data_IF_958570313005
#
_entry.id   IF_958570313005
#
_cell.length_a   1.000
_cell.length_b   1.000
_cell.length_c   1.000
_cell.angle_alpha   90.00
_cell.angle_beta   90.00
_cell.angle_gamma   90.00
#
_symmetry.space_group_name_H-M   'P 1'
#
loop_
_entity.id
_entity.type
_entity.pdbx_description
1 polymer ?
#
# COMPACT_ATOMS: atom_id res chain seq x y z
N UNK A 1 71.63 -17.30 5.31
CA UNK A 1 71.32 -17.83 3.88
C UNK A 1 70.86 -16.50 2.98
N UNK A 2 71.72 -15.95 1.64
CA UNK A 2 71.92 -14.80 1.02
C UNK A 2 71.21 -15.14 -0.18
N UNK A 3 69.37 -14.68 -0.08
CA UNK A 3 68.96 -14.87 -1.04
C UNK A 3 69.32 -13.79 -1.89
N UNK A 4 69.71 -15.00 -3.33
CA UNK A 4 70.05 -14.11 -4.59
C UNK A 4 69.56 -12.65 -5.16
N UNK A 5 70.26 -11.66 -5.70
CA UNK A 5 69.54 -10.75 -6.05
C UNK A 5 68.96 -10.69 -7.08
N UNK A 6 69.43 -11.71 -7.89
CA UNK A 6 69.06 -12.21 -9.08
C UNK A 6 66.73 -12.29 -8.96
N UNK A 7 66.33 -12.90 -7.96
CA UNK A 7 65.62 -13.20 -7.29
C UNK A 7 64.01 -12.30 -6.89
N UNK A 8 65.03 -11.76 -5.71
CA UNK A 8 64.26 -9.99 -5.08
C UNK A 8 63.42 -9.14 -5.79
N UNK A 9 64.79 -8.56 -6.86
CA UNK A 9 64.15 -7.76 -7.96
C UNK A 9 62.85 -8.08 -8.48
N UNK A 10 62.96 -8.86 -9.31
CA UNK A 10 61.43 -9.52 -10.15
C UNK A 10 60.82 -9.24 -9.47
N UNK A 11 60.83 -9.84 -8.01
CA UNK A 11 59.27 -9.93 -7.37
C UNK A 11 58.81 -9.08 -6.58
N UNK A 12 59.93 -8.08 -6.54
CA UNK A 12 59.51 -6.73 -6.30
C UNK A 12 59.04 -5.38 -7.01
N UNK A 13 59.11 -5.74 -8.77
CA UNK A 13 58.33 -5.25 -9.80
C UNK A 13 57.22 -6.00 -9.99
N UNK A 14 57.13 -6.99 -9.72
CA UNK A 14 55.28 -8.03 -9.77
C UNK A 14 55.03 -7.56 -9.23
N UNK A 15 55.25 -7.40 -7.45
CA UNK A 15 54.30 -6.29 -6.66
C UNK A 15 54.28 -4.88 -6.51
N UNK A 16 54.38 -3.93 -7.40
CA UNK A 16 54.85 -3.08 -7.38
C UNK A 16 54.11 -2.67 -8.82
N UNK A 17 54.25 -3.77 -9.50
CA UNK A 17 52.96 -3.76 -10.80
C UNK A 17 51.74 -4.67 -10.20
N UNK A 18 51.28 -5.00 -9.55
CA UNK A 18 49.95 -5.53 -9.20
C UNK A 18 49.21 -4.30 -8.15
N UNK A 19 50.07 -3.81 -7.45
CA UNK A 19 49.70 -2.26 -6.30
C UNK A 19 49.33 -1.38 -7.51
N UNK A 20 50.29 -0.68 -8.30
CA UNK A 20 49.48 0.03 -9.23
C UNK A 20 49.13 -0.41 -10.53
N UNK A 21 48.33 -1.67 -10.44
CA UNK A 21 47.35 -1.95 -11.00
C UNK A 21 45.90 -1.96 -10.44
N UNK A 22 45.73 -2.36 -8.92
CA UNK A 22 45.00 -2.15 -8.05
C UNK A 22 44.77 -0.60 -7.54
N UNK A 23 45.96 0.25 -7.40
CA UNK A 23 46.17 1.63 -7.45
C UNK A 23 44.76 2.44 -8.87
N UNK A 24 45.34 2.05 -9.99
CA UNK A 24 44.84 2.27 -11.87
C UNK A 24 43.62 2.00 -11.83
N UNK A 25 43.12 0.67 -11.57
CA UNK A 25 42.10 -0.06 -11.38
C UNK A 25 41.29 -0.55 -10.37
N UNK A 26 41.39 0.61 -9.61
CA UNK A 26 39.95 0.57 -8.31
C UNK A 26 38.87 -0.02 -9.31
N UNK A 27 38.80 -0.49 -8.96
CA UNK A 27 37.03 -1.05 -9.42
C UNK A 27 36.47 0.04 -9.19
N UNK A 28 36.10 1.48 -10.01
CA UNK A 28 35.00 2.30 -9.44
C UNK A 28 33.89 1.31 -9.07
N UNK A 29 33.84 1.71 -7.59
CA UNK A 29 33.18 1.16 -6.77
C UNK A 29 32.01 1.17 -7.31
N UNK A 30 30.88 0.39 -8.19
CA UNK A 30 29.97 0.55 -8.64
C UNK A 30 28.81 1.56 -7.93
N UNK A 31 28.21 2.17 -8.21
CA UNK A 31 27.56 3.27 -7.23
C UNK A 31 26.60 2.35 -6.71
N UNK A 32 26.83 1.77 -5.45
CA UNK A 32 25.82 1.01 -4.89
C UNK A 32 24.62 0.50 -5.41
N UNK A 33 24.42 -0.83 -5.52
CA UNK A 33 23.27 -1.08 -6.53
C UNK A 33 22.20 -0.40 -5.46
N UNK A 34 21.38 1.11 -5.91
CA UNK A 34 20.19 1.45 -5.32
C UNK A 34 19.36 0.44 -5.75
N UNK A 35 19.20 -0.20 -4.70
CA UNK A 35 17.23 -1.02 -4.60
C UNK A 35 16.56 0.55 -4.66
N UNK A 36 16.20 0.18 -5.65
CA UNK A 36 15.09 0.86 -6.87
C UNK A 36 14.07 0.13 -6.76
N UNK A 37 13.44 0.45 -5.28
CA UNK A 37 11.84 -0.52 -4.58
C UNK A 37 11.26 -0.62 -6.00
N UNK A 38 10.26 -1.43 -6.54
CA UNK A 38 10.06 -1.65 -8.07
C UNK A 38 8.95 -0.56 -7.42
N UNK A 39 8.04 -0.17 -6.54
CA UNK A 39 7.36 0.78 -6.30
C UNK A 39 7.81 2.64 -6.62
N UNK A 40 8.93 2.87 -6.51
CA UNK A 40 9.31 3.90 -6.67
C UNK A 40 9.70 4.40 -8.16
N UNK A 41 9.89 2.79 -9.21
CA UNK A 41 10.32 3.34 -10.12
C UNK A 41 8.95 3.42 -11.22
N UNK A 42 7.83 2.64 -10.40
CA UNK A 42 6.89 2.49 -11.01
C UNK A 42 5.96 3.98 -11.12
N UNK A 43 6.17 4.68 -9.66
CA UNK A 43 5.80 6.34 -9.41
C UNK A 43 6.90 7.16 -10.50
N UNK A 44 7.92 6.96 -10.33
CA UNK A 44 8.34 7.79 -11.48
C UNK A 44 7.88 7.73 -12.78
N UNK A 45 7.41 6.37 -12.90
CA UNK A 45 7.32 6.18 -14.63
C UNK A 45 5.95 6.33 -14.68
N UNK A 46 4.96 6.47 -13.65
CA UNK A 46 3.45 6.94 -14.10
C UNK A 46 2.90 8.09 -14.17
N UNK A 47 4.32 9.00 -13.20
CA UNK A 47 3.64 10.10 -13.32
C UNK A 47 4.45 10.97 -14.01
N UNK A 48 5.40 10.17 -15.04
CA UNK A 48 5.79 10.96 -16.11
C UNK A 48 4.46 11.49 -17.54
N UNK A 49 3.08 10.60 -17.26
CA UNK A 49 1.91 11.01 -17.77
C UNK A 49 1.45 12.27 -16.88
N UNK A 50 0.83 13.44 -17.80
CA UNK A 50 0.49 14.17 -17.13
C UNK A 50 -1.01 14.39 -17.15
N UNK A 51 -1.36 14.19 -17.87
CA UNK A 51 -2.82 13.64 -18.29
C UNK A 51 -3.48 12.69 -17.13
N UNK A 52 -4.94 12.77 -16.57
CA UNK A 52 -5.43 12.36 -15.28
C UNK A 52 -5.94 10.50 -15.97
N UNK A 53 -5.82 9.65 -15.16
CA UNK A 53 -6.56 8.71 -16.08
C UNK A 53 -7.95 9.19 -15.46
N UNK A 54 -8.85 8.33 -16.97
CA UNK A 54 -10.39 8.62 -16.95
C UNK A 54 -10.91 7.18 -17.17
N UNK A 55 -12.18 7.43 -16.55
CA UNK A 55 -12.69 6.06 -16.55
C UNK A 55 -13.91 6.53 -15.53
N UNK A 56 -14.65 4.56 -14.94
CA UNK A 56 -15.69 4.83 -14.17
C UNK A 56 -15.59 3.84 -13.24
N UNK A 57 -15.89 4.21 -11.83
CA UNK A 57 -16.11 3.42 -10.31
C UNK A 57 -17.76 2.81 -10.45
N UNK A 58 -17.97 1.69 -10.64
CA UNK A 58 -19.11 2.03 -10.84
C UNK A 58 -20.52 2.25 -11.52
N UNK A 59 -20.00 2.90 -12.52
CA UNK A 59 -20.99 3.59 -13.71
C UNK A 59 -20.94 5.20 -12.90
N UNK A 60 -19.89 5.73 -12.16
CA UNK A 60 -19.45 7.10 -12.09
C UNK A 60 -18.28 7.95 -12.30
N UNK A 61 -18.36 8.68 -13.50
CA UNK A 61 -17.59 8.90 -14.47
C UNK A 61 -16.27 9.85 -13.24
N UNK A 62 -15.02 9.17 -13.19
CA UNK A 62 -13.67 9.85 -12.57
C UNK A 62 -12.50 10.14 -13.78
N UNK A 63 -11.87 11.38 -12.96
CA UNK A 63 -10.91 11.96 -13.69
C UNK A 63 -10.04 11.84 -12.21
N UNK A 64 -9.03 11.00 -12.22
CA UNK A 64 -8.23 10.65 -10.93
C UNK A 64 -6.63 11.34 -11.55
N UNK A 65 -6.21 12.04 -10.88
CA UNK A 65 -4.69 13.17 -10.53
C UNK A 65 -3.49 11.80 -10.59
N UNK A 66 -2.31 11.29 -11.48
CA UNK A 66 -1.74 10.39 -11.31
C UNK A 66 -1.20 9.61 -10.55
N UNK A 67 -0.59 11.01 -9.50
CA UNK A 67 -0.27 10.14 -8.34
C UNK A 67 -0.90 9.35 -7.25
N UNK A 68 -2.66 9.47 -7.43
CA UNK A 68 -3.65 9.09 -7.25
C UNK A 68 -4.02 7.36 -7.53
N UNK A 69 -3.16 7.00 -8.51
CA UNK A 69 -3.57 6.31 -9.82
C UNK A 69 -2.53 5.23 -9.76
N UNK A 70 -1.96 4.83 -8.85
CA UNK A 70 -0.49 3.85 -9.13
C UNK A 70 -2.19 1.73 -8.72
N UNK A 71 -0.83 1.12 -9.20
CA UNK A 71 -1.57 0.23 -9.87
C UNK A 71 -2.80 0.35 -10.73
N UNK A 72 -2.70 1.17 -11.51
CA UNK A 72 -4.11 1.61 -12.19
C UNK A 72 -4.70 -0.13 -13.43
N UNK A 73 -5.81 -0.58 -12.63
CA UNK A 73 -6.25 -1.65 -14.04
C UNK A 73 -7.61 -0.91 -14.46
N UNK A 74 -7.84 -1.55 -15.34
CA UNK A 74 -9.23 -1.25 -16.25
C UNK A 74 -9.81 -2.76 -16.42
N UNK A 75 -11.10 -3.20 -16.52
CA UNK A 75 -11.54 -3.53 -17.56
C UNK A 75 -11.58 -4.48 -18.49
N UNK A 76 -11.27 -5.76 -18.79
CA UNK A 76 -10.96 -5.69 -19.96
C UNK A 76 -9.27 -5.73 -20.56
N UNK A 77 -8.58 -5.55 -19.57
CA UNK A 77 -7.21 -5.46 -19.76
C UNK A 77 -6.93 -6.89 -19.03
N UNK A 78 -5.62 -7.45 -19.53
CA UNK A 78 -4.62 -8.64 -19.06
C UNK A 78 -4.55 -8.44 -17.51
N UNK A 79 -4.71 -9.32 -17.21
CA UNK A 79 -4.13 -9.82 -15.51
C UNK A 79 -2.40 -9.18 -15.67
N UNK A 80 -1.77 -9.54 -14.72
CA UNK A 80 -0.35 -9.38 -14.25
C UNK A 80 0.62 -10.34 -14.91
N UNK A 81 -0.14 -11.34 -15.14
CA UNK A 81 0.45 -12.60 -15.15
C UNK A 81 -0.10 -13.05 -16.71
N UNK A 82 -0.73 -12.61 -17.83
CA UNK A 82 -1.46 -12.35 -18.95
C UNK A 82 -0.77 -11.28 -19.72
N UNK A 83 -0.31 -11.67 -21.25
CA UNK A 83 0.30 -11.25 -22.50
C UNK A 83 -1.02 -10.33 -22.88
N UNK A 84 -0.18 -9.33 -23.10
CA UNK A 84 -2.28 -8.35 -23.55
C UNK A 84 -2.14 -8.62 -25.31
N UNK A 85 -3.34 -9.22 -25.55
CA UNK A 85 -3.44 -9.78 -26.82
C UNK A 85 -4.41 -8.31 -27.66
N UNK A 86 -3.65 -7.45 -28.66
CA UNK A 86 -3.69 -6.24 -29.20
C UNK A 86 -3.47 -4.93 -28.77
N UNK A 87 -3.75 -4.09 -29.40
CA UNK A 87 -3.18 -2.63 -28.92
C UNK A 87 -3.85 -2.49 -27.65
N UNK A 88 -3.17 -1.46 -26.79
CA UNK A 88 -3.69 -0.81 -25.45
C UNK A 88 -5.22 0.03 -26.16
N UNK A 89 -6.14 -0.36 -25.10
CA UNK A 89 -7.48 0.88 -26.03
C UNK A 89 -7.22 1.95 -25.08
N UNK A 90 -7.73 2.84 -26.34
CA UNK A 90 -7.78 4.54 -25.64
C UNK A 90 -9.06 4.56 -24.51
N UNK A 91 -9.00 4.96 -23.49
CA UNK A 91 -9.71 5.30 -22.54
C UNK A 91 -10.05 6.45 -22.53
N UNK A 92 -11.64 6.06 -21.71
CA UNK A 92 -12.69 7.27 -21.96
C UNK A 92 -13.43 7.24 -20.35
N UNK A 93 -14.48 7.74 -20.07
CA UNK A 93 -14.76 7.96 -18.69
C UNK A 93 -16.08 6.95 -18.96
N UNK A 94 -15.85 5.81 -20.18
CA UNK A 94 -16.90 4.30 -20.47
C UNK A 94 -15.97 3.84 -20.35
N UNK A 95 -14.59 3.49 -19.86
CA UNK A 95 -14.08 2.40 -19.26
C UNK A 95 -13.53 2.28 -17.91
N UNK A 96 -14.06 1.33 -17.70
CA UNK A 96 -14.84 0.70 -16.50
C UNK A 96 -13.00 0.27 -15.44
N UNK A 97 -12.76 1.11 -14.19
CA UNK A 97 -12.15 1.05 -13.52
C UNK A 97 -11.55 -0.09 -12.88
N UNK A 98 -10.69 -1.36 -12.41
CA UNK A 98 -11.46 -2.15 -11.63
C UNK A 98 -10.78 -2.38 -10.36
N UNK A 99 -9.29 -1.50 -10.05
CA UNK A 99 -8.56 -1.61 -9.42
C UNK A 99 -7.28 -0.57 -9.30
N UNK A 100 -7.21 0.60 -8.51
CA UNK A 100 -5.74 1.39 -7.92
C UNK A 100 -5.70 1.22 -6.71
N UNK A 101 -4.69 2.22 -6.33
CA UNK A 101 -4.29 2.58 -5.13
C UNK A 101 -3.49 3.42 -4.70
N UNK A 102 -2.74 4.52 -3.69
CA UNK A 102 -2.16 5.31 -3.61
C UNK A 102 -1.88 5.74 -2.28
N UNK A 103 -1.25 6.07 -1.96
CA UNK A 103 -0.73 6.45 -0.78
C UNK A 103 -0.39 8.21 -0.36
N UNK A 104 -0.17 8.29 1.18
CA UNK A 104 -1.18 9.71 1.20
C UNK A 104 -0.19 9.63 2.96
N UNK A 105 0.07 11.16 3.12
CA UNK A 105 0.30 11.02 3.91
C UNK A 105 -0.43 11.22 5.30
N UNK A 106 -0.19 11.48 6.31
CA UNK A 106 -1.50 11.88 7.36
C UNK A 106 -0.73 12.50 8.19
N UNK A 107 -1.23 13.42 9.14
CA UNK A 107 -2.75 14.19 8.47
C UNK A 107 -3.02 15.55 7.57
N UNK A 108 -1.91 15.68 7.46
CA UNK A 108 -2.30 16.57 6.45
C UNK A 108 -2.17 16.07 4.54
N UNK A 109 -2.56 14.98 4.18
CA UNK A 109 -2.92 14.09 3.13
C UNK A 109 -2.35 14.25 2.06
N UNK A 110 -1.37 14.48 2.11
CA UNK A 110 -0.10 14.65 0.85
C UNK A 110 0.29 13.23 0.45
N UNK A 111 -0.26 13.54 -1.20
CA UNK A 111 0.10 12.35 -1.70
C UNK A 111 1.43 11.97 -2.39
N UNK A 112 1.58 10.73 -1.95
CA UNK A 112 2.79 10.30 -2.31
C UNK A 112 3.25 10.39 -3.89
N UNK A 113 4.62 11.03 -3.81
CA UNK A 113 5.05 11.78 -5.32
C UNK A 113 6.22 11.12 -5.26
N UNK A 114 6.53 11.92 -6.86
CA UNK A 114 7.99 11.67 -7.41
C UNK A 114 8.84 12.75 -6.55
N UNK A 115 7.94 13.84 -5.95
CA UNK A 115 8.71 15.14 -5.23
C UNK A 115 8.47 15.06 -3.56
N UNK A 116 8.15 14.01 -3.08
CA UNK A 116 8.51 13.45 -2.00
C UNK A 116 8.59 12.21 -1.80
N UNK A 117 9.03 10.95 -2.60
CA UNK A 117 9.28 9.85 -2.25
C UNK A 117 10.94 9.77 -1.58
N UNK A 118 11.74 10.72 -1.26
CA UNK A 118 12.77 10.66 -0.54
C UNK A 118 12.77 10.97 1.13
N UNK A 119 11.59 11.69 0.80
CA UNK A 119 10.98 12.01 2.55
C UNK A 119 10.69 10.79 2.95
N UNK A 120 9.79 9.88 1.86
CA UNK A 120 8.96 8.73 2.82
C UNK A 120 9.99 7.70 2.81
N UNK A 121 11.07 7.66 1.85
CA UNK A 121 11.79 6.28 2.06
C UNK A 121 12.57 6.38 3.35
N UNK A 122 12.59 7.74 3.92
CA UNK A 122 13.72 7.94 4.93
C UNK A 122 12.51 7.87 6.48
N UNK A 123 11.35 7.67 6.16
CA UNK A 123 10.38 7.10 7.53
C UNK A 123 10.82 5.87 8.06
N UNK A 124 10.73 5.84 9.26
CA UNK A 124 10.82 4.47 9.69
C UNK A 124 9.34 3.85 9.73
N UNK A 125 9.32 2.71 9.31
CA UNK A 125 8.30 1.46 9.55
C UNK A 125 7.53 1.49 10.88
N UNK A 126 8.61 2.07 11.86
CA UNK A 126 7.47 2.25 13.37
C UNK A 126 6.93 3.41 13.35
N UNK A 127 7.20 4.64 12.91
CA UNK A 127 6.93 5.95 12.75
C UNK A 127 6.11 6.42 11.43
N UNK A 128 5.83 6.16 10.88
CA UNK A 128 5.42 6.15 9.62
C UNK A 128 4.25 6.98 9.52
N UNK A 129 3.56 7.63 9.26
CA UNK A 129 2.52 8.09 9.21
C UNK A 129 1.83 8.38 7.67
N UNK A 130 2.19 7.39 6.12
CA UNK A 130 1.86 6.87 5.08
C UNK A 130 0.71 5.99 5.57
N UNK A 131 -0.26 6.26 4.73
CA UNK A 131 -1.84 5.03 4.78
C UNK A 131 -1.55 4.61 3.42
N UNK A 132 -1.58 3.36 3.11
CA UNK A 132 -2.05 2.93 1.67
C UNK A 132 -3.32 2.55 1.67
N UNK A 133 -3.68 3.16 0.59
CA UNK A 133 -5.27 3.45 0.43
C UNK A 133 -5.40 2.33 -1.16
N UNK A 134 -5.95 1.19 -0.82
CA UNK A 134 -6.38 0.31 -1.99
C UNK A 134 -8.34 0.69 -2.68
N UNK A 135 -8.38 0.92 -3.47
CA UNK A 135 -9.42 1.32 -4.11
C UNK A 135 -9.91 -0.33 -5.09
N UNK A 136 -11.34 -1.04 -5.42
CA UNK A 136 -11.69 -1.76 -6.04
C UNK A 136 -13.14 -1.32 -6.17
N UNK A 137 -13.52 -1.76 -7.52
CA UNK A 137 -14.82 -1.48 -8.61
C UNK A 137 -15.01 -2.21 -9.70
N UNK A 138 -16.68 -1.88 -9.96
CA UNK A 138 -17.23 -2.77 -11.48
C UNK A 138 -16.59 -4.17 -11.38
N UNK A 139 -15.52 -5.17 -12.04
CA UNK A 139 -15.50 -6.21 -11.94
C UNK A 139 -14.82 -6.56 -10.49
N UNK A 140 -14.21 -6.03 -9.73
CA UNK A 140 -13.72 -6.04 -8.88
C UNK A 140 -14.11 -5.63 -7.51
N UNK A 141 -15.68 -5.13 -7.48
CA UNK A 141 -15.88 -4.65 -6.52
C UNK A 141 -17.11 -5.53 -5.89
N UNK A 142 -16.48 -5.47 -3.99
CA UNK A 142 -17.40 -6.48 -3.25
C UNK A 142 -19.14 -6.05 -3.00
N UNK A 143 -19.08 -5.53 -3.60
CA UNK A 143 -20.84 -4.80 -2.93
C UNK A 143 -20.79 -4.39 -1.94
N UNK A 144 -21.98 -3.58 -2.00
CA UNK A 144 -22.44 -2.44 -1.16
C UNK A 144 -22.44 -3.09 0.43
N UNK A 145 -23.06 -4.58 0.90
CA UNK A 145 -22.75 -4.82 2.14
C UNK A 145 -20.57 -5.69 2.65
N UNK A 146 -19.89 -4.84 1.69
CA UNK A 146 -18.32 -5.23 1.78
C UNK A 146 -17.96 -5.45 3.11
N UNK A 147 -18.48 -4.21 3.94
CA UNK A 147 -17.22 -4.48 5.49
C UNK A 147 -18.56 -5.63 6.17
N UNK A 148 -20.10 -5.68 6.25
CA UNK A 148 -20.70 -6.41 6.67
C UNK A 148 -20.18 -8.13 6.50
N UNK A 149 -20.10 -8.18 4.92
CA UNK A 149 -19.27 -9.39 4.76
C UNK A 149 -18.54 -10.24 5.36
N UNK A 150 -17.33 -8.73 5.62
CA UNK A 150 -16.08 -9.43 6.29
C UNK A 150 -16.53 -9.65 7.77
N UNK A 151 -17.59 -9.41 8.46
CA UNK A 151 -17.66 -9.52 10.04
C UNK A 151 -18.23 -11.18 9.53
N UNK A 152 -19.29 -11.08 8.58
CA UNK A 152 -20.21 -12.84 8.81
C UNK A 152 -19.06 -13.73 8.34
N UNK A 153 -17.67 -13.40 7.58
CA UNK A 153 -16.87 -13.79 7.12
C UNK A 153 -15.94 -14.30 8.64
N UNK A 154 -16.09 -13.38 9.43
CA UNK A 154 -14.84 -14.41 10.41
C UNK A 154 -15.38 -15.63 10.72
N UNK A 155 -16.18 -16.39 11.31
CA UNK A 155 -16.27 -17.71 11.20
C UNK A 155 -15.42 -18.58 10.26
N UNK A 156 -15.09 -18.05 9.06
CA UNK A 156 -13.58 -18.90 8.07
C UNK A 156 -12.54 -18.69 8.72
N UNK A 157 -12.24 -17.76 9.80
CA UNK A 157 -10.89 -17.54 10.16
C UNK A 157 -10.55 -18.86 11.08
N UNK A 158 -9.12 -19.46 11.16
CA UNK A 158 -8.36 -20.19 11.75
C UNK A 158 -9.08 -20.17 13.32
N UNK A 159 -8.95 -18.96 14.03
CA UNK A 159 -9.26 -18.38 15.11
C UNK A 159 -10.72 -18.13 15.55
N UNK A 160 -10.98 -18.37 16.36
CA UNK A 160 -12.24 -18.16 17.12
C UNK A 160 -12.75 -17.13 18.03
N UNK A 161 -13.23 -15.84 17.82
CA UNK A 161 -13.42 -14.46 18.19
C UNK A 161 -14.36 -14.62 19.32
N UNK A 162 -13.99 -13.72 20.40
CA UNK A 162 -14.53 -13.13 21.94
C UNK A 162 -15.13 -12.11 21.80
N UNK A 163 -16.21 -11.56 21.86
CA UNK A 163 -16.05 -9.66 21.80
C UNK A 163 -15.59 -9.93 23.64
N UNK A 164 -15.31 -8.51 23.07
CA UNK A 164 -14.47 -8.15 24.12
C UNK A 164 -15.40 -7.43 25.22
N UNK A 165 -14.91 -7.14 26.72
CA UNK A 165 -15.80 -6.54 27.42
C UNK A 165 -15.92 -5.10 27.37
N UNK A 166 -15.13 -4.24 26.51
CA UNK A 166 -15.18 -2.93 26.46
C UNK A 166 -15.18 -2.71 24.46
N UNK A 167 -15.80 -1.54 24.35
CA UNK A 167 -15.69 -1.35 22.97
C UNK A 167 -14.33 -0.50 22.67
N UNK A 168 -13.47 -0.65 21.92
CA UNK A 168 -12.26 0.47 21.23
C UNK A 168 -12.56 1.80 20.72
N UNK A 169 -12.71 2.91 20.63
CA UNK A 169 -12.79 3.84 20.10
C UNK A 169 -14.02 3.99 19.14
N UNK A 170 -15.27 3.68 19.87
CA UNK A 170 -16.57 3.30 19.33
C UNK A 170 -16.54 2.09 18.24
N UNK A 171 -15.69 1.24 18.32
CA UNK A 171 -15.63 0.03 17.89
C UNK A 171 -15.71 -1.26 18.51
N UNK A 172 -17.01 -1.89 17.47
CA UNK A 172 -17.48 -3.78 18.84
C UNK A 172 -16.16 -4.24 18.46
N UNK A 173 -15.21 -4.62 19.43
CA UNK A 173 -13.49 -5.39 19.47
C UNK A 173 -13.97 -7.11 19.74
N UNK A 174 -13.56 -7.13 18.93
CA UNK A 174 -13.14 -8.82 19.40
C UNK A 174 -11.90 -9.89 19.05
N UNK A 175 -11.58 -10.25 20.13
CA UNK A 175 -10.39 -10.80 20.58
C UNK A 175 -10.21 -12.37 19.95
N UNK A 176 -9.08 -12.54 19.15
CA UNK A 176 -8.98 -13.92 19.26
C UNK A 176 -8.53 -14.96 20.31
N UNK A 177 -9.40 -16.28 20.55
CA UNK A 177 -9.30 -17.01 22.06
C UNK A 177 -8.86 -18.24 21.65
N UNK A 178 -8.46 -18.51 20.35
CA UNK A 178 -7.86 -20.24 20.44
C UNK A 178 -6.65 -20.77 20.20
N UNK A 179 -5.61 -19.51 20.67
CA UNK A 179 -4.62 -18.68 20.03
C UNK A 179 -3.27 -19.72 21.15
N UNK A 180 -2.14 -20.22 20.01
CA UNK A 180 -1.33 -20.59 20.83
C UNK A 180 -0.40 -19.45 21.51
N UNK A 181 -0.29 -19.38 22.86
CA UNK A 181 0.09 -18.14 23.65
C UNK A 181 1.56 -18.27 24.06
N UNK A 182 2.00 -18.99 23.28
CA UNK A 182 3.70 -19.28 23.33
C UNK A 182 4.63 -19.32 22.00
N UNK A 183 3.72 -19.69 20.92
CA UNK A 183 3.92 -19.18 19.78
C UNK A 183 3.60 -17.49 19.72
N UNK A 184 2.44 -17.21 20.44
CA UNK A 184 2.51 -15.98 19.96
C UNK A 184 3.65 -14.86 21.54
N UNK A 185 4.26 -15.66 22.38
CA UNK A 185 4.92 -14.71 22.88
C UNK A 185 6.38 -14.99 22.62
N UNK A 186 7.17 -15.91 21.48
CA UNK A 186 8.01 -16.51 20.83
C UNK A 186 8.48 -15.56 19.68
N UNK A 187 7.05 -15.37 19.04
CA UNK A 187 6.76 -13.99 17.88
C UNK A 187 6.89 -12.59 18.12
N UNK A 188 6.76 -12.37 19.54
CA UNK A 188 6.99 -10.66 19.77
C UNK A 188 5.14 -10.06 19.57
N UNK A 189 4.08 -11.12 19.69
CA UNK A 189 3.36 -10.42 19.76
C UNK A 189 1.78 -11.31 19.30
N UNK A 190 1.82 -11.87 18.32
CA UNK A 190 1.06 -12.89 17.23
C UNK A 190 1.65 -14.04 17.13
N UNK A 191 0.78 -15.00 16.87
CA UNK A 191 1.28 -16.32 16.35
C UNK A 191 1.89 -16.37 14.90
N UNK A 192 0.85 -15.67 14.28
CA UNK A 192 1.41 -15.91 12.63
C UNK A 192 0.41 -14.28 12.01
N UNK A 193 0.57 -14.36 10.88
CA UNK A 193 0.06 -13.54 10.16
C UNK A 193 -1.75 -13.13 10.32
N UNK A 194 -2.66 -14.51 10.62
CA UNK A 194 -3.73 -14.39 10.73
C UNK A 194 -4.12 -14.13 12.34
N UNK A 195 -3.43 -13.86 13.09
CA UNK A 195 -3.30 -13.12 14.56
C UNK A 195 -4.04 -12.01 14.62
N UNK A 196 -5.40 -11.71 14.38
CA UNK A 196 -5.38 -10.23 14.55
C UNK A 196 -6.50 -10.02 15.38
N UNK A 197 -6.80 -9.21 16.12
CA UNK A 197 -7.97 -8.07 16.41
C UNK A 197 -8.94 -7.48 15.54
N UNK A 198 -10.40 -7.81 15.33
CA UNK A 198 -10.92 -7.43 14.85
C UNK A 198 -12.13 -6.19 15.39
N UNK A 199 -11.95 -5.15 14.65
CA UNK A 199 -13.01 -3.92 15.04
C UNK A 199 -14.09 -3.69 14.23
N UNK A 200 -15.47 -3.53 14.17
CA UNK A 200 -16.26 -3.01 13.99
C UNK A 200 -17.06 -2.18 13.81
N UNK A 201 -17.72 -0.87 13.22
CA UNK A 201 -18.21 0.15 13.37
C UNK A 201 -19.84 -0.24 13.02
N UNK A 202 -21.06 0.15 13.79
CA UNK A 202 -22.26 0.28 13.72
C UNK A 202 -22.77 1.34 13.38
N UNK A 203 -23.31 1.78 11.83
CA UNK A 203 -24.08 3.13 11.76
C UNK A 203 -25.33 3.32 12.35
N UNK A 204 -25.52 5.03 12.28
CA UNK A 204 -27.22 4.74 13.30
C UNK A 204 -28.59 3.91 12.69
N UNK A 205 -28.35 3.12 11.70
CA UNK A 205 -29.21 2.52 11.22
C UNK A 205 -28.70 0.94 11.56
N UNK A 206 -28.06 0.54 12.15
CA UNK A 206 -27.57 -0.96 13.16
C UNK A 206 -26.58 -1.50 11.55
N UNK A 207 -26.15 -0.77 10.45
CA UNK A 207 -25.76 -1.58 9.61
C UNK A 207 -24.20 -1.27 9.76
N UNK A 208 -23.25 -2.35 9.02
CA UNK A 208 -21.86 -2.19 9.28
C UNK A 208 -21.35 -1.58 8.21
N UNK A 209 -20.66 -0.18 8.52
CA UNK A 209 -20.06 0.53 7.29
C UNK A 209 -18.83 0.65 7.70
N UNK A 210 -17.77 0.20 8.57
CA UNK A 210 -16.68 -0.18 8.66
C UNK A 210 -15.97 -1.20 9.34
N UNK A 211 -15.06 -2.11 8.99
CA UNK A 211 -14.65 -3.25 9.07
C UNK A 211 -12.89 -3.60 9.55
N UNK A 212 -12.27 -3.27 11.05
CA UNK A 212 -11.14 -3.74 10.51
C UNK A 212 -10.77 -4.39 11.48
N UNK A 213 -9.13 -4.55 11.08
CA UNK A 213 -8.39 -5.80 11.70
C UNK A 213 -6.98 -5.50 11.78
N UNK A 214 -6.63 -5.97 13.07
CA UNK A 214 -5.04 -5.08 13.41
C UNK A 214 -4.25 -6.35 14.10
N UNK A 215 -3.49 -6.85 13.33
CA UNK A 215 -2.15 -7.66 13.74
C UNK A 215 -1.64 -7.46 15.17
N UNK A 216 -2.00 -8.86 16.19
CA UNK A 216 -1.68 -8.57 17.30
C UNK A 216 0.16 -8.06 17.65
N UNK A 217 0.88 -8.20 16.96
CA UNK A 217 2.25 -7.87 16.95
C UNK A 217 2.49 -7.07 18.41
N UNK A 218 3.04 -7.08 18.97
CA UNK A 218 3.72 -5.84 19.97
C UNK A 218 4.26 -4.72 19.36
N UNK A 219 4.74 -4.79 18.60
CA UNK A 219 5.50 -3.62 17.90
C UNK A 219 4.97 -2.31 16.99
N UNK A 220 5.54 -1.12 17.14
CA UNK A 220 4.77 0.24 16.69
C UNK A 220 4.38 0.08 15.62
N UNK A 221 5.06 -0.88 14.60
CA UNK A 221 5.10 -1.15 12.86
C UNK A 221 3.72 -1.85 13.09
N UNK A 222 2.59 -2.43 14.19
CA UNK A 222 1.85 -3.47 13.74
C UNK A 222 0.94 -3.12 12.23
N UNK A 223 -0.07 -3.60 11.91
CA UNK A 223 -0.26 -3.26 10.98
C UNK A 223 -1.97 -2.86 11.39
N UNK A 224 -3.03 -1.73 11.15
CA UNK A 224 -3.80 -2.48 10.73
C UNK A 224 -4.74 -2.18 9.41
N UNK A 225 -5.55 -2.67 8.89
CA UNK A 225 -6.51 -2.95 7.58
C UNK A 225 -7.81 -2.59 7.50
N UNK A 226 -8.27 -1.37 7.61
CA UNK A 226 -9.47 -0.94 7.49
C UNK A 226 -10.14 -0.84 6.19
N UNK A 227 -11.38 -1.77 6.06
CA UNK A 227 -12.87 -1.86 4.69
C UNK A 227 -13.93 -0.65 5.09
N UNK A 228 -13.59 -0.53 4.04
CA UNK A 228 -15.11 0.27 3.76
C UNK A 228 -15.90 0.35 2.40
N UNK A 229 -16.76 0.89 2.53
CA UNK A 229 -17.44 1.30 1.17
C UNK A 229 -18.24 2.82 0.66
N UNK A 230 -17.59 3.31 -0.36
CA UNK A 230 -18.27 4.32 -0.72
C UNK A 230 -19.79 4.67 -1.45
N UNK A 231 -20.79 3.31 -1.14
CA UNK A 231 -21.86 3.33 -1.59
C UNK A 231 -22.79 4.27 -0.94
N UNK A 232 -24.25 4.69 -1.27
CA UNK A 232 -24.43 4.46 -2.87
C UNK A 232 -23.59 5.86 -3.44
N UNK A 233 -23.01 6.49 -3.11
CA UNK A 233 -22.13 7.49 -4.03
C UNK A 233 -21.25 7.27 -4.97
N UNK A 234 -20.74 6.28 -4.55
CA UNK A 234 -19.74 5.75 -5.84
C UNK A 234 -19.84 4.03 -5.58
N UNK A 235 -20.05 3.27 -6.14
CA UNK A 235 -19.66 1.88 -6.26
C UNK A 235 -18.45 1.23 -6.12
N UNK A 236 -17.56 1.72 -4.85
CA UNK A 236 -16.34 1.09 -4.43
C UNK A 236 -16.25 1.00 -3.31
N UNK A 237 -15.34 0.27 -3.05
CA UNK A 237 -14.69 -0.99 -1.98
C UNK A 237 -13.44 -0.72 -1.97
N UNK A 238 -13.29 0.40 -0.48
CA UNK A 238 -12.09 0.81 -0.29
C UNK A 238 -11.05 -0.06 0.90
N UNK A 239 -9.66 -0.27 1.09
CA UNK A 239 -8.93 -0.43 1.90
C UNK A 239 -8.05 0.55 2.57
N UNK A 240 -7.97 0.60 3.42
CA UNK A 240 -6.29 1.43 3.96
C UNK A 240 -5.78 0.75 5.07
N UNK A 241 -4.76 0.98 4.51
CA UNK A 241 -3.43 0.00 5.61
C UNK A 241 -2.66 1.03 6.56
N UNK A 242 -2.84 1.13 7.75
CA UNK A 242 -1.93 2.29 9.06
C UNK A 242 -1.37 1.70 9.79
N UNK A 243 -0.70 1.90 10.85
CA UNK A 243 0.11 1.16 11.85
C UNK A 243 -0.73 1.24 13.07
N UNK A 244 -1.05 0.54 13.88
CA UNK A 244 -2.08 0.05 14.76
C UNK A 244 -1.62 1.57 15.90
N UNK A 245 -0.93 2.29 15.90
CA UNK A 245 -1.33 3.31 16.51
C UNK A 245 -2.19 4.42 16.41
N UNK A 246 -2.57 4.65 15.18
CA UNK A 246 -3.67 5.06 14.13
C UNK A 246 -4.90 4.89 14.61
N UNK A 247 -5.29 3.80 14.76
CA UNK A 247 -6.60 3.02 15.11
C UNK A 247 -7.37 4.17 15.42
N UNK A 248 -6.89 5.16 16.61
CA UNK A 248 -7.89 5.73 17.25
C UNK A 248 -8.70 6.93 16.41
N UNK A 249 -7.80 7.11 15.16
CA UNK A 249 -8.14 8.18 14.23
C UNK A 249 -8.58 7.73 12.99
N UNK A 250 -9.27 6.33 12.73
CA UNK A 250 -10.04 5.49 12.31
C UNK A 250 -10.98 6.03 11.65
N UNK A 251 -11.89 6.95 11.97
CA UNK A 251 -12.60 7.75 11.47
C UNK A 251 -12.30 9.53 11.00
N UNK A 252 -11.42 9.96 11.06
CA UNK A 252 -10.75 10.71 10.58
C UNK A 252 -10.33 10.39 9.32
N UNK A 253 -8.91 9.17 9.14
CA UNK A 253 -8.67 8.39 8.25
C UNK A 253 -9.72 7.96 7.06
N UNK A 254 -10.91 7.40 7.54
CA UNK A 254 -12.06 7.05 6.83
C UNK A 254 -12.77 8.34 5.45
N UNK A 255 -12.94 9.63 6.83
CA UNK A 255 -13.41 10.65 6.37
C UNK A 255 -12.35 11.41 4.76
N UNK A 256 -11.36 11.50 5.54
CA UNK A 256 -10.38 12.30 4.87
C UNK A 256 -9.87 11.41 3.62
N UNK A 257 -9.88 10.12 3.40
CA UNK A 257 -9.93 9.25 2.17
C UNK A 257 -10.99 9.20 1.37
N UNK A 258 -12.21 9.02 1.97
CA UNK A 258 -13.47 9.39 1.08
C UNK A 258 -13.59 10.07 0.91
N UNK A 259 -13.32 11.86 1.49
CA UNK A 259 -13.13 13.13 0.21
C UNK A 259 -12.32 12.78 -0.82
N UNK A 260 -10.99 12.73 -0.57
CA UNK A 260 -10.00 12.51 -1.64
C UNK A 260 -11.15 11.76 -2.99
N UNK A 261 -11.48 10.35 -2.61
CA UNK A 261 -12.05 9.67 -3.58
C UNK A 261 -12.87 10.31 -4.16
N UNK A 262 -13.87 10.75 -3.46
CA UNK A 262 -15.10 11.52 -4.28
C UNK A 262 -14.68 13.07 -4.61
N UNK A 263 -13.54 13.19 -4.67
CA UNK A 263 -12.76 14.62 -5.41
C UNK A 263 -12.48 14.20 -6.91
N UNK A 264 -12.27 12.97 -7.08
CA UNK A 264 -12.29 12.45 -8.21
C UNK A 264 -13.28 12.75 -9.66
N UNK A 265 -14.35 12.58 -8.82
CA UNK A 265 -15.81 12.89 -9.64
C UNK A 265 -15.96 13.65 -10.58
N UNK A 266 -16.14 13.27 -11.83
CA UNK A 266 -16.00 13.97 -13.02
C UNK A 266 -16.95 15.08 -13.25
N UNK A 267 -16.85 16.29 -13.31
CA UNK A 267 -18.09 16.89 -13.92
C UNK A 267 -17.79 18.05 -14.75
N UNK A 268 -18.75 17.43 -15.70
CA UNK A 268 -18.55 18.48 -17.53
C UNK A 268 -18.63 19.69 -17.03
N UNK A 269 -19.01 20.56 -15.91
CA UNK A 269 -19.54 22.17 -15.54
C UNK A 269 -17.86 22.69 -15.62
N UNK A 270 -16.89 21.91 -15.19
CA UNK A 270 -15.52 22.39 -15.59
C UNK A 270 -15.14 23.17 -16.87
N UNK A 271 -15.46 22.23 -17.56
CA UNK A 271 -15.40 22.66 -19.26
C UNK A 271 -15.48 23.54 -19.94
N UNK A 272 -16.73 24.18 -19.44
CA UNK A 272 -17.78 25.62 -20.01
C UNK A 272 -16.16 26.73 -19.93
N UNK A 273 -15.87 26.98 -19.12
CA UNK A 273 -15.25 28.12 -18.17
C UNK A 273 -13.68 27.95 -18.76
N UNK A 274 -12.79 27.58 -19.73
CA UNK A 274 -11.88 27.19 -20.52
C UNK A 274 -11.94 27.72 -21.64
#
# INVERSE_FOLDING_TARGET
>A
MRLKKKVVVPLFIVLLLAAAWMALFKPRLLPKPIQRHLFADWIIQEERRTDPAIGHLGGTPVSIPRPYAHFLEYDGDPGFTEPRKGPRPERTFESGIRSFGFEVHYPDMEVASAANLDKQKHESIYTSMWLNVGITSNSHYFGEYYPEGQVTGMGQNKYKYQKAQANEYELETYIPINVDEEERKTRGGAADMADHNIYYHRNSNGGIDTYIECSNMKHDAAVCEQRFNLFPKIKASISVSYRRGLLKEWREIQSSVSKIILDFKFSQTYDKNK
#
